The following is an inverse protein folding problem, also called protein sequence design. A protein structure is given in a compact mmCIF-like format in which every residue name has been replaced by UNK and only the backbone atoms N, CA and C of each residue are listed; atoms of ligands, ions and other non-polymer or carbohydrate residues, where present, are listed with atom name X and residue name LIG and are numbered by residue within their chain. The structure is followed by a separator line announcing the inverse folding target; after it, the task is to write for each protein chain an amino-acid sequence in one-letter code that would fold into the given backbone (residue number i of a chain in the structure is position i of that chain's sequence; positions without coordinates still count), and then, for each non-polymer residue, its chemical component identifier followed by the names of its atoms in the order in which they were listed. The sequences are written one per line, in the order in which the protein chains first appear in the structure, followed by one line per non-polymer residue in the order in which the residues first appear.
data_IF_913386049206
#
_entry.id   IF_913386049206
#
_cell.length_a   1.000
_cell.length_b   1.000
_cell.length_c   1.000
_cell.angle_alpha   90.00
_cell.angle_beta   90.00
_cell.angle_gamma   90.00
#
_symmetry.space_group_name_H-M   'P 1'
#
loop_
_entity.id
_entity.type
_entity.pdbx_description
1 polymer ?
#
# COMPACT_ATOMS: atom_id res chain seq x y z
N UNK A 1 70.75 -53.35 24.84
CA UNK A 1 70.06 -52.62 24.19
C UNK A 1 68.54 -52.04 24.99
N UNK A 2 68.20 -50.87 25.06
CA UNK A 2 67.55 -50.57 25.57
C UNK A 2 66.71 -49.54 24.43
N UNK A 3 65.29 -50.07 24.48
CA UNK A 3 63.93 -49.45 23.62
C UNK A 3 63.72 -48.14 24.62
N UNK A 4 63.92 -46.90 23.97
CA UNK A 4 63.25 -45.51 24.35
C UNK A 4 62.15 -45.52 23.85
N UNK A 5 60.70 -45.38 24.78
CA UNK A 5 59.48 -45.20 24.25
C UNK A 5 59.44 -43.70 23.79
N UNK A 6 59.12 -42.83 22.52
CA UNK A 6 58.72 -41.72 22.70
C UNK A 6 57.36 -41.51 22.36
N UNK A 7 56.99 -40.29 23.48
CA UNK A 7 55.45 -40.48 23.97
C UNK A 7 55.45 -39.13 23.18
N UNK A 8 54.43 -39.38 21.59
CA UNK A 8 54.05 -37.66 21.37
C UNK A 8 53.44 -37.11 21.85
N UNK A 9 53.85 -35.52 22.10
CA UNK A 9 52.62 -34.96 23.15
C UNK A 9 52.07 -34.27 21.16
N UNK A 10 50.94 -34.69 21.82
CA UNK A 10 49.93 -34.03 20.52
C UNK A 10 49.72 -32.51 21.07
N UNK A 11 49.99 -31.42 20.84
CA UNK A 11 49.96 -29.86 20.71
C UNK A 11 48.03 -29.45 20.81
N UNK A 12 48.00 -28.56 22.04
CA UNK A 12 46.60 -29.05 22.59
C UNK A 12 46.14 -27.34 22.20
N UNK A 13 46.85 -27.59 20.76
CA UNK A 13 46.04 -25.99 19.42
C UNK A 13 45.33 -27.04 18.30
N UNK A 14 45.25 -28.13 18.29
CA UNK A 14 44.26 -28.36 17.15
C UNK A 14 43.04 -28.49 17.74
N UNK A 15 42.75 -28.88 19.20
CA UNK A 15 41.63 -29.17 20.24
C UNK A 15 40.85 -28.29 20.27
N UNK A 16 41.32 -26.81 20.36
CA UNK A 16 41.25 -25.38 20.24
C UNK A 16 40.42 -24.95 19.09
N UNK A 17 41.27 -25.03 18.13
CA UNK A 17 40.35 -24.67 16.51
C UNK A 17 39.31 -25.45 16.40
N UNK A 18 39.29 -26.13 16.79
CA UNK A 18 38.08 -27.11 16.12
C UNK A 18 36.97 -26.59 17.04
N UNK A 19 36.95 -26.36 18.19
CA UNK A 19 35.96 -25.75 19.41
C UNK A 19 35.84 -24.19 18.83
N UNK A 20 36.73 -23.89 18.19
CA UNK A 20 36.07 -21.99 17.91
C UNK A 20 35.20 -22.48 16.68
N UNK A 21 35.68 -23.23 15.32
CA UNK A 21 35.09 -23.63 14.32
C UNK A 21 33.39 -24.32 14.57
N UNK A 22 33.59 -25.03 15.76
CA UNK A 22 32.17 -25.67 16.18
C UNK A 22 31.32 -24.56 16.74
N UNK A 23 32.05 -23.92 17.08
CA UNK A 23 31.16 -23.04 18.41
C UNK A 23 30.67 -21.47 17.40
N UNK A 24 31.24 -21.29 16.47
CA UNK A 24 31.06 -20.81 15.08
C UNK A 24 30.26 -20.91 14.18
N UNK A 25 29.92 -22.28 13.90
CA UNK A 25 29.41 -22.93 13.45
C UNK A 25 27.39 -22.93 13.90
N UNK A 26 27.68 -23.00 15.18
CA UNK A 26 26.70 -22.78 16.25
C UNK A 26 26.01 -21.87 16.30
N UNK A 27 26.84 -20.62 16.65
CA UNK A 27 26.38 -19.32 16.29
C UNK A 27 25.64 -19.02 15.69
N UNK A 28 26.25 -19.26 14.06
CA UNK A 28 25.63 -19.25 12.40
C UNK A 28 23.69 -19.81 12.81
N UNK A 29 23.98 -20.96 13.25
CA UNK A 29 23.09 -21.64 13.01
C UNK A 29 21.92 -21.22 13.93
N UNK A 30 22.30 -20.77 14.85
CA UNK A 30 21.72 -20.24 16.44
C UNK A 30 20.65 -18.85 15.80
N UNK A 31 21.44 -18.18 15.33
CA UNK A 31 21.08 -16.90 14.79
C UNK A 31 19.62 -17.10 13.93
N UNK A 32 19.35 -18.27 13.27
CA UNK A 32 18.31 -18.52 12.56
C UNK A 32 17.46 -19.30 12.79
N UNK A 33 17.20 -19.63 14.02
CA UNK A 33 16.26 -20.61 14.86
C UNK A 33 15.15 -19.78 14.93
N UNK A 34 15.23 -18.65 15.31
CA UNK A 34 14.01 -17.88 15.98
C UNK A 34 13.67 -17.00 14.95
N UNK A 35 14.27 -16.59 13.66
CA UNK A 35 13.28 -15.62 12.94
C UNK A 35 12.48 -16.41 12.44
N UNK A 36 11.07 -15.51 12.49
CA UNK A 36 9.36 -15.71 11.63
C UNK A 36 9.74 -15.55 9.95
N UNK A 37 9.37 -16.42 9.21
CA UNK A 37 10.15 -16.57 7.81
C UNK A 37 8.48 -15.87 7.00
N UNK A 38 8.57 -14.60 6.44
CA UNK A 38 7.31 -14.24 6.27
C UNK A 38 7.23 -15.33 5.20
N UNK A 39 7.63 -15.62 3.83
CA UNK A 39 7.37 -16.44 3.15
C UNK A 39 7.61 -17.83 3.08
N UNK A 40 6.56 -18.58 3.24
CA UNK A 40 6.20 -20.13 3.67
C UNK A 40 7.82 -21.05 2.94
N UNK A 41 7.70 -20.47 1.53
CA UNK A 41 8.84 -21.46 0.39
C UNK A 41 9.88 -19.95 0.12
N UNK A 42 10.42 -20.33 -0.63
CA UNK A 42 11.36 -19.23 -1.06
C UNK A 42 10.77 -18.99 -2.67
N UNK A 43 11.14 -17.24 -2.87
CA UNK A 43 10.72 -16.69 -3.68
C UNK A 43 11.82 -16.71 -4.80
N UNK A 44 11.54 -17.15 -6.15
CA UNK A 44 12.25 -17.36 -6.77
C UNK A 44 12.36 -16.56 -8.15
N UNK A 45 12.97 -15.21 -8.29
CA UNK A 45 12.79 -14.00 -8.99
C UNK A 45 13.99 -14.30 -9.74
N UNK A 46 13.48 -13.64 -11.26
CA UNK A 46 14.67 -13.03 -11.82
C UNK A 46 15.46 -11.76 -12.71
N UNK A 47 14.10 -10.55 -11.41
CA UNK A 47 14.97 -9.37 -11.27
C UNK A 47 14.17 -8.93 -10.07
N UNK A 48 14.49 -7.77 -9.81
CA UNK A 48 13.69 -7.06 -8.53
C UNK A 48 15.21 -5.40 -8.90
N UNK A 49 14.04 -4.37 -7.94
CA UNK A 49 14.65 -3.25 -7.74
C UNK A 49 13.45 -2.24 -7.40
N UNK A 50 14.06 -0.80 -7.67
CA UNK A 50 12.96 0.33 -7.89
C UNK A 50 13.86 1.95 -8.45
N UNK A 51 12.86 2.18 -8.60
CA UNK A 51 13.06 3.53 -9.50
C UNK A 51 11.91 4.70 -9.48
N UNK A 52 12.17 5.55 -9.44
CA UNK A 52 11.47 6.80 -9.54
C UNK A 52 10.54 7.18 -11.11
N UNK A 53 9.11 7.38 -10.91
CA UNK A 53 8.62 7.77 -12.30
C UNK A 53 8.14 8.95 -11.88
N UNK A 54 7.50 10.52 -13.09
CA UNK A 54 7.36 11.41 -12.75
C UNK A 54 7.79 12.27 -12.57
N UNK A 55 7.91 13.13 -11.27
CA UNK A 55 8.58 14.09 -10.90
C UNK A 55 8.77 15.43 -11.60
N UNK A 56 8.90 16.51 -11.10
CA UNK A 56 9.22 18.11 -12.23
C UNK A 56 10.33 18.39 -10.78
N UNK A 57 10.77 19.50 -11.98
CA UNK A 57 11.58 20.61 -11.02
C UNK A 57 10.60 21.55 -10.50
N UNK A 58 11.40 22.19 -9.23
CA UNK A 58 10.48 23.27 -9.06
C UNK A 58 11.72 24.51 -8.54
N UNK A 59 11.18 25.74 -9.42
CA UNK A 59 12.68 26.41 -8.13
C UNK A 59 11.80 27.02 -7.07
N UNK A 60 12.95 27.54 -6.03
CA UNK A 60 12.36 28.00 -4.44
C UNK A 60 13.34 28.62 -3.70
N UNK A 61 13.00 29.43 -3.54
CA UNK A 61 13.62 30.09 -2.04
C UNK A 61 13.71 29.46 -1.12
N UNK A 62 13.08 28.39 -1.16
CA UNK A 62 12.57 27.74 0.28
C UNK A 62 12.68 26.37 0.02
N UNK A 63 14.03 25.86 -0.94
CA UNK A 63 14.84 24.52 -0.97
C UNK A 63 14.90 24.05 0.17
N UNK A 64 15.97 24.82 1.24
CA UNK A 64 16.35 24.63 2.62
C UNK A 64 15.52 25.50 3.39
N UNK A 65 15.63 24.99 4.43
CA UNK A 65 15.18 25.72 5.72
C UNK A 65 16.26 26.84 6.35
N UNK A 66 15.53 28.23 5.82
CA UNK A 66 16.01 29.60 5.88
C UNK A 66 16.64 29.38 7.69
N UNK A 67 18.33 30.11 7.79
CA UNK A 67 18.62 30.11 9.36
C UNK A 67 17.95 31.08 10.09
N UNK A 68 18.22 31.08 11.22
CA UNK A 68 17.42 32.02 12.17
C UNK A 68 17.76 33.05 11.08
N UNK A 69 16.96 34.38 10.86
CA UNK A 69 17.09 35.61 11.18
C UNK A 69 18.32 35.97 9.46
N UNK A 70 18.14 34.96 8.91
CA UNK A 70 18.62 35.14 7.30
C UNK A 70 17.72 35.77 6.63
N UNK A 71 17.82 36.52 5.83
CA UNK A 71 17.24 37.35 4.30
C UNK A 71 16.39 35.83 3.90
N UNK A 72 15.55 35.66 2.97
CA UNK A 72 15.29 34.60 1.67
C UNK A 72 16.30 33.95 1.19
N UNK A 73 16.05 33.15 1.26
CA UNK A 73 17.47 32.31 0.65
C UNK A 73 17.76 32.55 -0.71
N UNK A 74 18.83 32.12 -1.20
CA UNK A 74 18.68 32.39 -2.96
C UNK A 74 17.64 31.16 -3.60
N UNK A 75 16.88 31.89 -4.51
CA UNK A 75 17.04 30.34 -5.32
C UNK A 75 17.28 29.41 -5.95
N UNK A 76 16.39 28.26 -5.62
CA UNK A 76 17.38 26.76 -5.90
C UNK A 76 15.92 25.91 -6.09
N UNK A 77 16.74 25.07 -7.26
CA UNK A 77 16.09 23.84 -7.73
C UNK A 77 15.53 22.19 -6.45
N UNK A 78 14.44 21.96 -6.40
CA UNK A 78 14.35 20.83 -5.87
C UNK A 78 13.19 20.16 -7.26
N UNK A 79 13.51 18.44 -6.88
CA UNK A 79 12.51 17.79 -7.49
C UNK A 79 11.45 17.01 -6.93
N UNK A 80 9.92 17.73 -7.33
CA UNK A 80 8.91 17.49 -6.23
C UNK A 80 7.84 16.30 -7.30
N UNK A 81 6.65 15.63 -6.39
CA UNK A 81 5.80 15.23 -7.35
C UNK A 81 5.94 14.16 -8.04
N UNK A 82 7.77 13.15 -7.78
CA UNK A 82 7.25 11.73 -8.01
C UNK A 82 6.53 10.70 -7.31
N UNK A 83 6.96 9.36 -8.15
CA UNK A 83 6.47 8.72 -7.57
C UNK A 83 7.17 7.36 -7.45
N UNK A 84 7.89 6.74 -6.41
CA UNK A 84 8.48 5.80 -5.87
C UNK A 84 7.81 4.47 -6.51
N UNK A 85 8.55 3.28 -7.34
CA UNK A 85 8.51 2.46 -7.87
C UNK A 85 9.19 1.64 -7.31
N UNK A 86 8.78 -0.29 -6.45
CA UNK A 86 9.33 -1.08 -6.63
C UNK A 86 8.91 -2.60 -7.42
N UNK A 87 9.51 -3.02 -7.97
CA UNK A 87 9.20 -4.23 -8.48
C UNK A 87 10.02 -5.60 -8.03
N UNK A 88 9.42 -6.73 -8.70
CA UNK A 88 9.56 -8.06 -8.35
C UNK A 88 9.05 -8.70 -9.90
N UNK A 89 10.16 -9.49 -10.39
CA UNK A 89 9.86 -9.94 -11.93
C UNK A 89 10.19 -11.63 -11.24
N UNK A 90 8.94 -12.75 -11.64
CA UNK A 90 9.34 -13.80 -11.67
C UNK A 90 10.33 -14.65 -12.47
N UNK A 91 10.76 -15.55 -11.60
CA UNK A 91 11.79 -16.40 -12.55
C UNK A 91 11.38 -17.51 -13.71
N UNK A 92 9.94 -17.65 -12.71
CA UNK A 92 8.61 -18.27 -14.02
C UNK A 92 7.82 -17.65 -14.86
N UNK A 93 8.01 -16.74 -15.23
CA UNK A 93 6.48 -15.71 -15.66
C UNK A 93 6.09 -16.53 -16.19
N UNK A 94 4.24 -15.93 -16.33
CA UNK A 94 2.89 -16.59 -17.00
C UNK A 94 3.53 -15.75 -18.24
N UNK A 95 4.04 -16.31 -19.27
CA UNK A 95 4.97 -15.79 -20.43
C UNK A 95 3.72 -14.17 -21.20
N UNK A 96 2.87 -14.62 -20.87
CA UNK A 96 1.54 -13.75 -21.36
C UNK A 96 0.83 -12.84 -20.87
N UNK A 97 1.23 -13.23 -19.58
CA UNK A 97 0.17 -12.07 -18.57
C UNK A 97 0.74 -10.46 -18.32
N UNK A 98 0.12 -9.56 -18.77
CA UNK A 98 0.88 -8.31 -18.44
C UNK A 98 1.52 -8.06 -16.91
N UNK A 99 2.15 -7.43 -16.48
CA UNK A 99 2.59 -6.54 -15.29
C UNK A 99 1.19 -6.26 -14.25
N UNK A 100 1.55 -6.33 -13.26
CA UNK A 100 0.36 -6.15 -12.47
C UNK A 100 0.85 -4.78 -11.80
N UNK A 101 0.05 -3.51 -11.81
CA UNK A 101 0.64 -2.10 -10.69
C UNK A 101 -0.38 -2.33 -9.40
N UNK A 102 0.03 -2.60 -8.34
CA UNK A 102 -0.75 -2.20 -6.89
C UNK A 102 -0.37 -0.99 -6.39
N UNK A 103 -1.48 -0.40 -5.95
CA UNK A 103 -1.45 1.17 -5.26
C UNK A 103 -2.34 0.81 -3.91
N UNK A 104 -1.75 1.63 -3.13
CA UNK A 104 -2.45 1.51 -1.66
C UNK A 104 -3.61 2.41 -1.43
N UNK A 105 -3.98 2.44 -0.53
CA UNK A 105 -5.22 3.84 0.01
C UNK A 105 -4.61 4.85 0.86
N UNK A 106 -5.00 5.40 1.08
CA UNK A 106 -5.36 6.77 2.05
C UNK A 106 -4.87 6.24 3.41
N UNK A 107 -3.31 7.41 3.79
CA UNK A 107 -2.52 6.95 5.16
C UNK A 107 -1.73 5.74 4.95
N UNK A 108 -1.33 4.80 3.68
CA UNK A 108 -0.43 3.75 3.37
C UNK A 108 0.79 3.88 2.73
N UNK A 109 1.29 3.21 2.73
CA UNK A 109 2.36 3.13 1.57
C UNK A 109 2.12 1.17 1.03
N UNK A 110 3.12 0.83 0.28
CA UNK A 110 3.29 0.18 -0.81
C UNK A 110 3.46 -1.35 0.65
N UNK A 111 4.14 -0.92 1.83
CA UNK A 111 4.50 -1.41 2.93
C UNK A 111 3.13 -2.52 2.85
N UNK A 112 1.65 -2.20 3.03
CA UNK A 112 0.76 -3.16 3.42
C UNK A 112 0.65 -4.18 2.40
N UNK A 113 1.20 -3.91 1.32
CA UNK A 113 1.00 -5.38 -0.15
C UNK A 113 2.34 -5.97 0.24
N UNK A 114 3.53 -5.67 0.98
CA UNK A 114 4.58 -6.36 0.79
C UNK A 114 4.69 -7.62 1.69
N UNK A 115 4.19 -7.50 2.66
CA UNK A 115 3.68 -8.43 4.03
C UNK A 115 2.77 -8.08 5.02
N UNK A 116 1.87 -9.20 5.76
CA UNK A 116 1.06 -8.48 7.05
C UNK A 116 2.15 -8.30 7.66
N UNK A 117 1.43 -7.29 9.01
CA UNK A 117 2.27 -6.67 10.06
C UNK A 117 2.34 -8.17 10.92
N UNK A 118 1.87 -9.34 11.18
CA UNK A 118 1.77 -10.26 12.19
C UNK A 118 2.76 -11.53 10.98
N UNK A 119 3.44 -10.75 10.04
CA UNK A 119 4.92 -11.73 9.64
C UNK A 119 4.05 -13.03 8.79
N UNK A 120 3.17 -12.53 7.64
CA UNK A 120 2.11 -13.51 6.54
C UNK A 120 2.77 -12.80 5.45
N UNK A 121 2.93 -13.62 4.24
CA UNK A 121 3.03 -13.13 3.02
C UNK A 121 2.02 -12.11 1.95
N UNK A 122 2.56 -11.07 1.74
CA UNK A 122 1.50 -10.38 1.26
C UNK A 122 1.52 -10.23 -0.09
N UNK A 123 0.53 -9.38 -0.43
CA UNK A 123 -0.21 -10.16 -2.12
C UNK A 123 1.01 -9.50 -3.05
N UNK A 124 2.05 -8.67 -3.16
CA UNK A 124 3.45 -8.37 -3.48
C UNK A 124 3.82 -9.64 -4.03
N UNK A 125 4.59 -10.28 -3.06
CA UNK A 125 5.31 -11.33 -3.33
C UNK A 125 4.35 -12.56 -3.95
N UNK A 126 2.95 -13.00 -3.49
CA UNK A 126 2.41 -13.96 -3.77
C UNK A 126 2.14 -13.94 -5.28
N UNK A 127 1.81 -12.57 -5.91
CA UNK A 127 1.76 -12.91 -7.05
C UNK A 127 2.71 -12.95 -8.00
N UNK A 128 4.08 -12.20 -7.43
CA UNK A 128 4.94 -12.71 -8.29
C UNK A 128 5.29 -14.37 -8.09
N UNK A 129 4.92 -15.22 -7.46
CA UNK A 129 4.86 -16.47 -6.64
C UNK A 129 4.00 -16.98 -7.95
N UNK A 130 3.06 -16.57 -8.57
CA UNK A 130 2.04 -16.86 -9.14
C UNK A 130 2.38 -16.78 -10.60
N UNK A 131 3.67 -16.25 -10.75
CA UNK A 131 3.92 -15.56 -12.43
C UNK A 131 4.04 -14.88 -12.96
N UNK A 132 3.50 -13.67 -11.78
CA UNK A 132 3.51 -12.33 -12.01
C UNK A 132 4.06 -11.04 -11.72
N UNK A 133 4.41 -10.52 -12.88
CA UNK A 133 5.28 -9.29 -12.80
C UNK A 133 4.68 -8.27 -12.21
N UNK A 134 5.01 -7.91 -10.89
CA UNK A 134 4.39 -6.76 -9.79
C UNK A 134 5.25 -5.79 -9.75
N UNK A 135 4.13 -4.99 -9.72
CA UNK A 135 4.92 -3.14 -9.30
C UNK A 135 4.25 -2.51 -7.97
N UNK A 136 4.70 -2.59 -7.27
CA UNK A 136 3.75 -1.49 -6.25
C UNK A 136 4.79 -0.27 -5.98
N UNK A 137 3.81 0.67 -5.73
CA UNK A 137 3.88 1.73 -5.88
C UNK A 137 3.59 2.90 -4.57
N UNK A 138 4.55 3.65 -3.42
CA UNK A 138 4.14 5.01 -2.59
C UNK A 138 3.55 5.99 -3.81
N UNK A 139 2.25 6.13 -3.29
CA UNK A 139 1.47 7.46 -4.13
C UNK A 139 2.48 8.85 -3.83
N UNK A 140 2.33 9.50 -4.55
CA UNK A 140 3.23 11.50 -4.42
C UNK A 140 2.78 11.75 -3.17
N UNK A 141 3.62 12.13 -2.57
CA UNK A 141 3.52 12.86 -1.56
C UNK A 141 3.62 11.76 -0.13
N UNK A 142 3.91 10.19 -0.52
CA UNK A 142 3.94 9.22 0.68
C UNK A 142 5.03 8.17 1.11
N UNK A 143 5.36 8.38 1.85
CA UNK A 143 6.50 6.94 2.08
C UNK A 143 7.71 7.69 1.47
N UNK A 144 8.19 6.57 0.20
CA UNK A 144 9.69 6.44 -0.23
C UNK A 144 9.50 7.26 -1.19
N UNK A 145 8.57 7.87 -1.82
CA UNK A 145 8.11 9.18 -2.91
C UNK A 145 8.82 10.14 -2.47
N UNK A 146 8.42 10.88 -0.99
CA UNK A 146 9.05 12.22 -0.45
C UNK A 146 8.19 13.33 -1.09
N UNK A 147 7.90 14.13 -0.48
CA UNK A 147 6.92 15.58 -0.58
C UNK A 147 7.78 16.59 -0.73
N UNK A 148 7.14 17.94 -1.02
CA UNK A 148 7.77 19.16 -1.15
C UNK A 148 7.33 19.71 0.14
N UNK A 149 8.83 19.47 0.34
CA UNK A 149 9.05 20.79 1.61
C UNK A 149 9.47 21.92 1.35
N UNK A 150 9.35 22.37 0.61
CA UNK A 150 9.51 23.58 0.48
C UNK A 150 8.12 24.70 0.89
N UNK A 151 7.01 24.17 0.54
CA UNK A 151 5.89 24.78 1.12
C UNK A 151 5.78 24.88 2.85
N UNK A 152 6.38 24.55 3.45
CA UNK A 152 6.45 24.47 4.85
C UNK A 152 7.74 24.74 5.39
N UNK A 153 8.64 25.41 4.43
CA UNK A 153 9.88 26.12 4.87
C UNK A 153 9.40 27.40 4.55
N UNK A 154 8.37 28.06 3.42
CA UNK A 154 7.69 29.29 3.44
C UNK A 154 7.11 29.57 4.28
N UNK A 155 6.18 28.60 4.33
CA UNK A 155 4.87 29.33 5.39
C UNK A 155 6.03 29.92 7.27
N UNK A 156 7.21 28.85 7.45
CA UNK A 156 7.48 28.84 8.38
C UNK A 156 8.53 30.25 8.28
N UNK A 157 9.05 30.41 6.96
CA UNK A 157 9.85 32.07 7.27
C UNK A 157 8.71 32.77 7.23
N UNK A 158 7.51 32.79 6.47
CA UNK A 158 6.53 34.44 6.67
C UNK A 158 6.35 34.54 8.10
N UNK A 159 6.07 33.34 9.04
CA UNK A 159 5.66 33.15 10.67
C UNK A 159 7.03 34.08 11.50
N UNK A 160 7.91 33.71 10.96
CA UNK A 160 9.41 33.98 11.37
C UNK A 160 10.11 35.48 11.17
N UNK A 161 9.49 35.98 9.95
CA UNK A 161 9.20 37.59 9.44
C UNK A 161 8.33 38.01 9.84
N UNK A 162 7.24 37.82 10.48
CA UNK A 162 6.39 39.03 11.34
C UNK A 162 4.98 38.76 10.34
N UNK A 163 5.05 38.30 9.33
CA UNK A 163 3.73 37.86 8.66
C UNK A 163 2.88 36.61 8.70
N UNK A 164 2.45 36.22 10.55
CA UNK A 164 2.13 35.14 11.06
C UNK A 164 0.66 34.81 10.54
N UNK A 165 -0.18 35.27 10.42
CA UNK A 165 -0.79 35.68 9.71
C UNK A 165 -1.25 34.24 8.29
N UNK A 166 -0.84 35.40 7.17
CA UNK A 166 -0.36 34.62 5.98
C UNK A 166 0.78 33.07 5.71
N UNK A 167 1.80 33.33 6.97
CA UNK A 167 2.71 31.95 7.15
C UNK A 167 1.72 31.02 7.45
N UNK A 168 1.13 30.94 8.61
CA UNK A 168 -0.05 30.30 9.14
C UNK A 168 -1.05 29.57 8.70
N UNK A 169 -1.53 30.55 7.63
CA UNK A 169 -2.69 29.89 6.40
C UNK A 169 -2.17 29.17 5.26
N UNK A 170 -0.75 29.40 5.29
CA UNK A 170 -0.03 28.51 4.20
C UNK A 170 0.36 27.41 4.56
N UNK A 171 0.54 27.08 6.27
CA UNK A 171 1.24 25.61 6.59
C UNK A 171 -0.09 24.76 5.91
N UNK A 172 0.75 23.02 5.37
CA UNK A 172 0.16 22.56 4.91
C UNK A 172 -0.30 21.30 6.25
N UNK A 173 -1.57 21.10 5.83
CA UNK A 173 -1.87 20.40 6.67
C UNK A 173 -2.44 18.56 6.19
N UNK A 174 -1.05 18.21 6.22
CA UNK A 174 -0.57 16.88 6.19
C UNK A 174 -1.21 15.70 7.21
N UNK A 175 -2.61 15.45 6.81
CA UNK A 175 -2.88 14.46 7.63
C UNK A 175 -2.90 12.83 7.85
N UNK A 176 -2.25 12.42 8.79
CA UNK A 176 -2.45 11.31 8.95
C UNK A 176 -3.79 10.77 10.10
N UNK A 177 -4.16 9.87 9.30
CA UNK A 177 -5.59 8.96 10.47
C UNK A 177 -4.69 8.74 11.99
N UNK A 178 -5.76 8.73 12.92
CA UNK A 178 -4.67 8.12 14.41
C UNK A 178 -5.40 6.93 13.89
N UNK A 179 -4.05 5.94 15.15
CA UNK A 179 -4.19 4.64 15.29
C UNK A 179 -5.85 3.95 15.57
N UNK A 180 -6.32 4.98 16.51
CA UNK A 180 -7.65 4.73 16.52
C UNK A 180 -8.44 4.90 15.80
N UNK A 181 -8.47 5.87 14.95
CA UNK A 181 -9.18 5.76 13.82
C UNK A 181 -8.78 5.22 12.64
N UNK A 182 -7.89 4.64 12.17
CA UNK A 182 -7.53 3.87 11.48
C UNK A 182 -8.52 2.41 11.49
N UNK A 183 -7.88 1.71 12.58
CA UNK A 183 -8.33 0.44 13.54
C UNK A 183 -10.15 0.56 13.41
N UNK A 184 -10.62 1.39 14.11
CA UNK A 184 -12.30 1.65 13.81
C UNK A 184 -13.05 1.75 12.32
N UNK A 185 -12.33 2.83 11.54
CA UNK A 185 -12.71 2.89 10.47
C UNK A 185 -12.34 2.11 9.15
N UNK A 186 -10.80 0.71 9.50
CA UNK A 186 -10.87 -0.61 8.50
C UNK A 186 -11.07 -1.67 9.47
N UNK A 187 -10.79 -1.96 10.42
CA UNK A 187 -10.48 -3.07 11.20
C UNK A 187 -12.27 -3.45 12.16
N UNK A 188 -12.82 -2.72 12.56
CA UNK A 188 -13.87 -2.91 13.41
C UNK A 188 -14.19 -1.50 14.36
N UNK A 189 -15.21 -1.60 15.32
CA UNK A 189 -15.54 -0.80 16.56
C UNK A 189 -15.18 -0.45 17.47
N UNK A 190 -14.92 0.36 18.61
CA UNK A 190 -15.08 0.37 19.75
C UNK A 190 -16.02 0.06 20.59
N UNK A 191 -16.23 -0.97 20.79
CA UNK A 191 -17.34 -1.20 22.36
C UNK A 191 -16.62 -0.82 23.66
N UNK A 192 -18.01 -0.62 24.15
CA UNK A 192 -19.19 0.06 23.64
C UNK A 192 -18.99 1.62 23.30
N UNK A 193 -20.14 1.99 22.30
CA UNK A 193 -19.88 3.12 21.78
C UNK A 193 -19.43 4.12 22.96
N UNK A 194 -18.53 5.04 21.92
CA UNK A 194 -17.86 6.15 23.10
C UNK A 194 -16.58 5.46 23.79
N UNK A 195 -16.32 4.45 23.78
CA UNK A 195 -14.99 3.90 24.35
C UNK A 195 -14.05 4.27 23.38
N UNK A 196 -12.53 4.51 24.32
CA UNK A 196 -11.34 4.71 23.71
C UNK A 196 -10.57 3.42 23.50
N UNK A 197 -10.28 3.24 22.26
CA UNK A 197 -9.20 2.50 21.75
C UNK A 197 -8.48 1.91 23.05
N UNK A 198 -8.16 2.67 24.21
CA UNK A 198 -7.28 2.52 25.75
C UNK A 198 -8.05 1.87 26.70
N UNK A 199 -9.34 2.20 26.67
CA UNK A 199 -9.97 1.76 27.69
C UNK A 199 -11.33 0.54 27.16
N UNK A 200 -11.39 0.58 25.61
CA UNK A 200 -12.83 -0.09 25.71
C UNK A 200 -11.99 -1.25 24.95
N UNK A 201 -13.03 -2.85 25.09
CA UNK A 201 -13.16 -3.97 24.30
C UNK A 201 -13.34 -3.29 22.48
N UNK A 202 -12.47 -3.57 21.63
CA UNK A 202 -12.99 -3.58 20.19
C UNK A 202 -14.04 -4.25 19.52
N UNK A 203 -14.77 -3.94 19.28
CA UNK A 203 -15.40 -4.89 18.36
C UNK A 203 -14.80 -5.18 16.83
N UNK A 204 -15.09 -6.19 16.35
CA UNK A 204 -14.54 -6.10 15.33
C UNK A 204 -15.77 -6.19 14.10
N UNK A 205 -15.78 -6.23 13.04
CA UNK A 205 -16.27 -6.77 11.55
C UNK A 205 -16.99 -8.39 11.82
N UNK A 206 -18.13 -8.87 12.04
CA UNK A 206 -18.59 -10.27 12.32
C UNK A 206 -18.90 -10.58 13.58
N UNK A 207 -18.03 -9.95 15.15
CA UNK A 207 -18.21 -9.76 15.92
C UNK A 207 -19.86 -9.78 16.26
N UNK A 208 -20.31 -11.05 17.21
CA UNK A 208 -21.91 -10.63 17.83
C UNK A 208 -22.02 -9.32 18.28
N UNK A 209 -22.75 -8.72 17.85
CA UNK A 209 -23.49 -7.21 18.11
C UNK A 209 -23.00 -6.07 17.44
N UNK A 210 -22.21 -6.21 16.34
CA UNK A 210 -21.50 -5.71 15.32
C UNK A 210 -22.45 -4.70 14.89
N UNK A 211 -22.72 -3.40 14.98
CA UNK A 211 -24.29 -3.09 13.69
C UNK A 211 -24.16 -3.13 12.17
N UNK A 212 -22.49 -3.30 11.63
CA UNK A 212 -22.52 -3.15 10.83
C UNK A 212 -22.70 -4.74 10.03
N UNK A 213 -22.38 -5.79 10.86
CA UNK A 213 -22.00 -7.30 10.11
C UNK A 213 -22.44 -8.27 11.55
N UNK A 214 -23.69 -7.88 12.08
CA UNK A 214 -24.62 -8.70 12.97
C UNK A 214 -25.09 -9.95 13.05
N UNK A 215 -24.31 -10.39 12.11
CA UNK A 215 -23.93 -12.11 12.08
C UNK A 215 -23.18 -13.56 12.64
N UNK A 216 -23.33 -13.93 13.85
CA UNK A 216 -22.52 -14.57 14.51
C UNK A 216 -22.28 -15.82 13.35
N UNK A 217 -22.27 -16.11 12.30
CA UNK A 217 -20.99 -16.55 11.16
C UNK A 217 -20.61 -15.94 10.54
N UNK A 218 -20.41 -14.66 10.75
CA UNK A 218 -18.85 -13.91 10.12
C UNK A 218 -18.08 -14.03 11.23
N UNK A 219 -16.67 -14.91 10.61
CA UNK A 219 -15.45 -15.62 11.16
C UNK A 219 -14.56 -14.29 11.31
N UNK A 220 -14.41 -14.11 12.18
CA UNK A 220 -12.57 -13.03 12.19
C UNK A 220 -11.74 -13.05 11.45
N UNK A 221 -11.71 -12.15 10.16
CA UNK A 221 -10.20 -12.50 9.23
C UNK A 221 -9.41 -11.14 9.62
N UNK A 222 -9.47 -10.59 10.57
CA UNK A 222 -8.34 -9.78 11.53
C UNK A 222 -7.18 -10.03 11.19
N UNK A 223 -6.05 -9.63 11.50
CA UNK A 223 -4.75 -9.70 12.64
C UNK A 223 -5.00 -10.43 12.88
N UNK A 224 -4.19 -11.33 13.48
CA UNK A 224 -4.45 -12.47 14.60
C UNK A 224 -3.51 -11.61 15.78
N UNK A 225 -4.24 -12.12 16.64
CA UNK A 225 -4.21 -11.63 18.21
C UNK A 225 -4.23 -10.05 18.53
N UNK A 226 -5.42 -9.39 18.88
CA UNK A 226 -6.06 -8.34 19.03
C UNK A 226 -6.37 -8.69 20.57
N UNK A 227 -6.09 -7.68 21.40
CA UNK A 227 -5.95 -6.20 21.65
C UNK A 227 -4.76 -5.60 21.20
N UNK A 228 -5.05 -3.93 21.15
CA UNK A 228 -3.53 -3.04 21.07
C UNK A 228 -2.52 -3.54 22.11
N UNK A 229 -1.55 -3.58 21.33
CA UNK A 229 -0.25 -3.95 22.61
C UNK A 229 0.25 -3.36 23.38
N UNK A 230 0.75 -4.07 24.66
CA UNK A 230 1.16 -2.75 25.48
C UNK A 230 2.28 -1.65 25.01
N UNK A 231 2.32 -0.56 25.22
CA UNK A 231 3.14 0.07 24.74
C UNK A 231 4.54 -0.18 25.73
N UNK A 232 6.08 -0.33 24.88
CA UNK A 232 7.17 -0.15 26.12
C UNK A 232 6.98 0.84 26.54
N UNK A 233 6.93 -0.01 28.22
CA UNK A 233 6.82 1.63 28.87
C UNK A 233 8.50 2.51 28.92
N UNK A 234 9.51 1.88 28.15
CA UNK A 234 10.38 2.79 28.09
C UNK A 234 10.08 3.90 26.92
N UNK A 235 9.02 3.72 26.29
CA UNK A 235 8.83 4.79 25.62
C UNK A 235 7.58 5.80 25.77
N UNK A 236 8.40 6.88 26.41
CA UNK A 236 7.88 8.23 26.91
C UNK A 236 7.25 8.71 26.34
N UNK A 237 5.73 9.56 25.81
CA UNK A 237 5.57 10.46 24.87
C UNK A 237 6.29 11.76 25.68
N UNK A 238 6.74 12.65 24.85
CA UNK A 238 7.22 14.07 25.00
C UNK A 238 6.15 14.84 26.38
N UNK A 239 4.87 14.99 26.34
CA UNK A 239 3.99 14.83 26.43
C UNK A 239 3.22 14.58 28.11
N UNK A 240 4.43 13.67 28.82
CA UNK A 240 4.24 12.66 29.82
C UNK A 240 2.78 11.54 29.72
N UNK A 241 1.97 11.48 29.49
CA UNK A 241 1.44 10.83 28.94
C UNK A 241 1.82 9.59 28.22
N UNK A 242 1.48 8.01 28.76
CA UNK A 242 1.97 6.55 28.47
C UNK A 242 0.34 6.52 28.18
N UNK A 243 0.18 6.28 26.97
CA UNK A 243 -0.82 5.53 26.44
C UNK A 243 -0.88 4.06 27.07
N UNK A 244 -1.03 3.56 27.76
CA UNK A 244 -1.73 2.51 28.31
C UNK A 244 -2.21 1.44 27.51
N UNK A 245 -1.83 0.89 26.55
CA UNK A 245 -2.55 -0.06 25.83
C UNK A 245 -2.96 -1.19 26.93
N UNK A 246 -4.07 -2.10 27.14
CA UNK A 246 -4.09 -3.37 27.94
C UNK A 246 -3.00 -4.09 27.49
N UNK A 247 -2.78 -4.62 28.85
CA UNK A 247 -1.16 -5.76 29.05
C UNK A 247 -2.12 -6.93 28.09
N UNK A 248 -1.41 -7.34 27.34
CA UNK A 248 -2.05 -8.56 26.45
C UNK A 248 -0.79 -9.17 25.88
N UNK A 249 -0.38 -10.72 25.97
CA UNK A 249 0.47 -10.98 25.75
C UNK A 249 1.02 -11.22 24.20
N UNK A 250 -0.09 -10.79 23.40
CA UNK A 250 0.62 -11.06 21.75
C UNK A 250 0.31 -9.79 21.17
N UNK A 251 0.53 -8.63 21.29
CA UNK A 251 -0.02 -7.28 20.81
C UNK A 251 0.90 -6.43 20.05
N UNK A 252 1.80 -7.19 19.54
CA UNK A 252 2.85 -5.99 18.39
C UNK A 252 2.03 -6.27 17.27
N UNK A 253 1.42 -6.55 16.53
CA UNK A 253 0.87 -6.88 15.51
C UNK A 253 0.05 -5.31 14.95
N UNK A 254 -1.09 -5.28 16.07
CA UNK A 254 -1.99 -3.52 15.74
C UNK A 254 -0.65 -2.87 15.69
N UNK A 255 0.37 -2.83 16.25
CA UNK A 255 1.57 -1.82 16.65
C UNK A 255 1.87 -1.51 15.21
N UNK A 256 2.63 -2.85 15.11
CA UNK A 256 3.33 -3.13 14.05
C UNK A 256 2.47 -2.39 12.55
N UNK A 257 1.03 -2.75 12.65
CA UNK A 257 0.31 -2.39 11.41
C UNK A 257 0.10 -0.70 11.60
N UNK A 258 -0.25 -0.05 12.97
CA UNK A 258 0.32 1.21 13.20
C UNK A 258 1.48 2.36 12.89
N UNK A 259 2.56 1.26 12.88
CA UNK A 259 3.80 2.05 11.85
C UNK A 259 3.81 1.98 10.68
N UNK A 260 2.98 1.25 9.70
CA UNK A 260 2.73 1.37 8.35
C UNK A 260 2.03 3.04 7.83
N UNK A 261 1.09 3.21 9.22
CA UNK A 261 0.38 4.81 8.84
C UNK A 261 1.12 5.69 8.47
N UNK A 262 1.05 6.30 7.21
CA UNK A 262 2.26 7.35 7.12
C UNK A 262 0.90 8.68 6.52
N UNK A 263 1.47 9.59 6.87
CA UNK A 263 1.05 11.58 7.07
C UNK A 263 1.13 11.55 5.08
N UNK A 264 0.20 12.03 4.74
CA UNK A 264 -0.87 12.03 3.21
C UNK A 264 0.22 13.70 3.01
N UNK A 265 0.97 13.70 2.22
CA UNK A 265 1.59 14.91 1.87
C UNK A 265 1.99 15.70 0.28
N UNK A 266 0.47 14.76 -0.21
CA UNK A 266 0.37 14.94 -1.66
C UNK A 266 -0.11 16.59 -1.35
N UNK A 267 0.09 17.47 -1.55
CA UNK A 267 0.13 18.75 -1.34
C UNK A 267 -1.44 18.97 -2.48
N UNK A 268 -1.47 17.92 -3.38
CA UNK A 268 -2.49 19.06 -4.64
C UNK A 268 -4.01 17.90 -4.40
N UNK A 269 -3.94 16.87 -3.48
CA UNK A 269 -4.95 16.15 -2.69
C UNK A 269 -6.00 16.71 -1.97
N UNK A 270 -7.12 16.54 -2.32
CA UNK A 270 -8.10 17.48 -1.35
C UNK A 270 -8.50 17.11 -0.11
N UNK A 271 -8.89 18.37 1.17
CA UNK A 271 -8.35 17.50 2.31
C UNK A 271 -7.25 17.60 2.79
N UNK A 272 -5.96 17.08 2.15
CA UNK A 272 -4.31 17.19 2.76
C UNK A 272 -3.77 18.46 2.40
N UNK A 273 -4.68 19.55 2.12
CA UNK A 273 -3.48 20.90 1.87
C UNK A 273 -3.85 22.51 2.54
N UNK A 274 -3.27 23.05 2.39
CA UNK A 274 -3.48 24.61 2.75
C UNK A 274 -3.88 24.75 1.32
N UNK A 275 -4.88 25.56 1.29
CA UNK A 275 -6.07 25.78 0.41
C UNK A 275 -5.14 27.14 -0.30
N UNK A 276 -4.02 27.74 0.11
CA UNK A 276 -3.62 28.76 -0.54
C UNK A 276 -1.85 28.40 -0.75
N UNK A 277 -1.37 26.79 -0.64
CA UNK A 277 -0.70 26.26 -1.50
C UNK A 277 -1.13 25.77 -3.01
N UNK A 278 -1.96 25.26 -2.51
CA UNK A 278 -2.56 24.45 -4.25
C UNK A 278 -2.64 25.61 -5.34
N UNK A 279 -1.92 25.25 -6.51
CA UNK A 279 -2.41 25.77 -7.83
C UNK A 279 -3.74 26.07 -7.78
N UNK A 280 -4.23 27.00 -8.20
CA UNK A 280 -5.73 26.78 -8.45
C UNK A 280 -7.10 25.94 -9.71
N UNK A 281 -5.67 25.31 -9.99
CA UNK A 281 -6.02 24.55 -11.28
C UNK A 281 -5.45 22.83 -11.59
N UNK A 282 -5.05 22.50 -9.99
CA UNK A 282 -5.07 21.29 -9.77
C UNK A 282 -6.34 21.04 -8.75
N UNK A 283 -6.96 19.87 -9.70
CA UNK A 283 -8.17 19.22 -9.24
C UNK A 283 -7.61 17.23 -8.62
N UNK A 284 -8.41 16.98 -8.30
CA UNK A 284 -7.66 15.33 -7.92
C UNK A 284 -7.62 14.62 -9.30
N UNK A 285 -8.11 14.99 -10.14
CA UNK A 285 -7.77 14.99 -11.60
C UNK A 285 -6.05 14.66 -12.15
N UNK A 286 -6.45 16.17 -11.39
CA UNK A 286 -4.82 16.28 -12.13
C UNK A 286 -3.66 16.33 -11.26
N UNK A 287 -3.70 15.90 -10.02
CA UNK A 287 -2.48 15.05 -9.05
C UNK A 287 -1.56 14.28 -9.32
N UNK A 288 -0.84 13.98 -8.74
CA UNK A 288 0.52 13.66 -9.31
C UNK A 288 0.73 12.13 -9.56
N UNK A 289 -0.23 11.36 -8.52
CA UNK A 289 -0.41 10.15 -8.65
C UNK A 289 -1.04 9.46 -9.87
N UNK A 290 -1.55 10.10 -10.61
CA UNK A 290 -2.64 9.84 -11.34
C UNK A 290 -1.81 9.78 -12.95
N UNK A 291 -1.20 10.89 -13.57
CA UNK A 291 -0.37 11.06 -13.82
C UNK A 291 1.09 10.12 -14.16
N UNK A 292 1.31 10.14 -12.63
CA UNK A 292 2.34 9.26 -12.92
C UNK A 292 2.02 7.53 -12.49
N UNK A 293 1.26 7.32 -12.93
CA UNK A 293 0.48 6.01 -12.95
C UNK A 293 0.55 6.07 -14.52
N UNK A 294 -0.19 6.92 -15.02
CA UNK A 294 -0.10 6.50 -16.40
C UNK A 294 1.61 6.39 -16.91
N UNK A 295 2.20 7.78 -16.91
CA UNK A 295 3.19 7.32 -17.20
C UNK A 295 4.50 6.09 -16.55
N UNK A 296 3.65 5.04 -15.43
CA UNK A 296 4.40 4.01 -15.48
C UNK A 296 3.62 3.10 -16.37
N UNK A 297 2.55 2.61 -16.91
CA UNK A 297 1.69 2.05 -17.61
C UNK A 297 2.44 2.45 -18.85
N UNK A 298 2.59 3.38 -19.26
CA UNK A 298 3.30 3.79 -20.90
C UNK A 298 4.62 2.77 -20.74
N UNK A 299 5.66 3.69 -19.48
CA UNK A 299 6.93 3.09 -19.30
C UNK A 299 6.97 1.31 -19.88
N UNK A 300 5.80 0.67 -19.38
CA UNK A 300 5.88 -0.70 -18.70
C UNK A 300 5.27 -1.45 -20.19
N UNK A 301 4.63 -0.57 -21.15
CA UNK A 301 3.86 -1.06 -22.76
C UNK A 301 2.54 -1.59 -22.83
N UNK A 302 2.35 -1.33 -21.13
CA UNK A 302 0.88 -1.43 -20.94
C UNK A 302 0.86 -2.27 -19.71
N UNK A 303 0.08 -2.47 -18.69
CA UNK A 303 -0.13 -2.86 -17.47
C UNK A 303 -2.00 -3.52 -16.88
N UNK A 304 -2.28 -4.00 -15.73
CA UNK A 304 -3.29 -4.26 -15.18
C UNK A 304 -3.14 -3.24 -13.87
N UNK A 305 -3.91 -2.55 -13.65
CA UNK A 305 -3.75 -1.73 -12.64
C UNK A 305 -4.83 -2.37 -11.22
N UNK A 306 -4.19 -2.61 -10.01
CA UNK A 306 -4.91 -2.90 -8.85
C UNK A 306 -5.01 -1.32 -8.24
N UNK A 307 -6.07 -1.09 -7.33
CA UNK A 307 -6.00 0.45 -6.64
C UNK A 307 -6.79 -0.32 -5.23
N UNK A 308 -6.61 0.51 -3.82
CA UNK A 308 -7.42 0.43 -3.33
C UNK A 308 -7.34 1.21 -2.33
N UNK A 309 -9.05 1.85 -2.13
CA UNK A 309 -9.23 2.69 -0.95
C UNK A 309 -9.49 4.02 -1.66
N UNK A 310 -8.80 4.85 -0.93
CA UNK A 310 -8.86 6.19 -1.99
C UNK A 310 -7.97 5.94 -3.36
N UNK A 311 -7.28 5.22 -3.81
CA UNK A 311 -6.34 5.26 -4.87
C UNK A 311 -7.51 4.84 -5.93
N UNK A 312 -8.87 4.32 -6.02
CA UNK A 312 -9.96 3.85 -6.68
C UNK A 312 -10.13 4.58 -7.83
N UNK A 313 -10.21 6.04 -7.01
CA UNK A 313 -10.69 7.44 -8.10
C UNK A 313 -9.57 7.45 -9.06
N UNK A 314 -8.23 7.37 -8.11
CA UNK A 314 -6.91 7.69 -9.05
C UNK A 314 -6.69 6.79 -10.03
N UNK A 315 -7.00 5.26 -10.09
CA UNK A 315 -7.11 4.68 -10.81
C UNK A 315 -8.28 5.10 -12.75
N UNK A 316 -8.84 5.71 -11.91
CA UNK A 316 -10.08 5.88 -13.31
C UNK A 316 -9.40 7.41 -13.44
N UNK A 317 -8.73 8.05 -13.19
CA UNK A 317 -8.43 9.68 -13.34
C UNK A 317 -6.87 8.90 -14.75
N UNK A 318 -6.08 8.24 -13.65
CA UNK A 318 -5.09 7.60 -14.82
C UNK A 318 -5.72 6.81 -16.26
N UNK A 319 -6.97 5.96 -16.44
CA UNK A 319 -7.36 5.70 -17.53
C UNK A 319 -8.31 7.04 -18.45
N UNK A 320 -7.99 7.98 -17.61
CA UNK A 320 -8.49 9.18 -18.45
C UNK A 320 -7.88 9.97 -18.75
N UNK A 321 -6.20 10.11 -18.28
CA UNK A 321 -4.91 10.48 -18.70
C UNK A 321 -4.66 9.49 -19.71
N UNK A 322 -4.78 8.54 -19.93
CA UNK A 322 -4.15 7.58 -20.72
C UNK A 322 -4.90 7.81 -22.25
N UNK A 323 -6.57 7.62 -22.12
CA UNK A 323 -7.22 8.18 -22.80
C UNK A 323 -7.03 9.50 -23.95
N UNK A 324 -6.92 10.61 -23.05
CA UNK A 324 -6.57 11.97 -23.58
C UNK A 324 -5.08 12.03 -24.68
N UNK A 325 -4.21 10.74 -23.69
CA UNK A 325 -2.74 10.41 -24.77
C UNK A 325 -2.97 9.77 -26.04
N UNK A 326 -4.11 9.08 -26.02
CA UNK A 326 -3.99 7.70 -26.89
C UNK A 326 -3.56 7.15 -26.73
N UNK A 327 -3.27 6.25 -25.52
CA UNK A 327 -2.63 4.99 -25.19
C UNK A 327 -3.84 4.18 -24.36
N UNK A 328 -5.31 4.93 -24.75
CA UNK A 328 -5.63 3.91 -23.48
C UNK A 328 -6.15 2.20 -23.50
N UNK A 329 -5.34 1.78 -25.02
CA UNK A 329 -5.15 0.53 -25.41
C UNK A 329 -4.10 -0.09 -24.38
N UNK A 330 -3.24 0.56 -23.72
CA UNK A 330 -1.82 -0.05 -22.90
C UNK A 330 -2.71 -0.10 -21.19
N UNK A 331 -3.94 0.01 -21.24
CA UNK A 331 -4.51 -0.30 -19.55
C UNK A 331 -5.30 -1.67 -19.92
N UNK A 332 -4.40 -2.46 -19.82
CA UNK A 332 -5.01 -4.39 -19.56
C UNK A 332 -6.27 -4.34 -18.96
N UNK A 333 -6.29 -3.90 -17.97
CA UNK A 333 -7.36 -4.19 -16.89
C UNK A 333 -7.23 -2.95 -15.95
N UNK A 334 -8.48 -2.86 -14.96
CA UNK A 334 -8.38 -2.11 -13.95
C UNK A 334 -9.05 -2.74 -12.57
N UNK A 335 -8.61 -3.10 -11.80
CA UNK A 335 -9.26 -3.44 -10.67
C UNK A 335 -9.08 -2.42 -9.25
N UNK A 336 -10.38 -2.25 -8.82
CA UNK A 336 -11.03 -1.22 -7.81
C UNK A 336 -10.87 -1.72 -6.89
N UNK A 337 -10.64 -2.00 -5.61
CA UNK A 337 -11.12 -2.61 -4.65
C UNK A 337 -10.99 -1.75 -3.62
N UNK A 338 -12.72 -1.89 -2.56
CA UNK A 338 -13.43 -1.01 -1.90
C UNK A 338 -12.83 0.56 -2.38
N UNK A 339 -13.06 1.01 -3.34
CA UNK A 339 -12.63 2.36 -3.70
C UNK A 339 -14.21 2.98 -4.48
N UNK A 340 -13.26 4.06 -4.93
CA UNK A 340 -14.92 4.90 -5.77
C UNK A 340 -14.30 4.53 -7.01
N UNK A 341 -15.73 4.08 -7.35
CA UNK A 341 -15.70 3.79 -9.05
C UNK A 341 -16.65 4.48 -10.18
N UNK A 342 -16.76 6.33 -9.89
CA UNK A 342 -17.53 6.91 -10.47
C UNK A 342 -16.93 7.19 -12.02
N UNK A 343 -17.45 6.70 -12.63
CA UNK A 343 -16.92 6.80 -14.16
C UNK A 343 -17.18 8.40 -14.31
N UNK A 344 -18.34 9.38 -13.81
CA UNK A 344 -18.45 10.76 -14.46
C UNK A 344 -17.61 11.58 -13.21
N UNK A 345 -17.36 11.09 -12.02
CA UNK A 345 -16.62 11.93 -11.11
C UNK A 345 -14.99 11.92 -11.91
N UNK A 346 -14.72 11.02 -12.88
CA UNK A 346 -13.08 11.19 -13.63
C UNK A 346 -13.37 11.15 -14.86
N UNK A 347 -14.56 11.88 -15.49
CA UNK A 347 -14.80 12.01 -16.62
C UNK A 347 -14.48 11.31 -17.61
N UNK A 348 -14.81 10.20 -17.32
CA UNK A 348 -15.11 8.60 -18.05
C UNK A 348 -16.15 8.33 -18.42
N UNK A 349 -16.41 7.41 -19.55
CA UNK A 349 -17.80 7.00 -19.84
C UNK A 349 -17.73 5.02 -20.27
N UNK A 350 -18.67 4.82 -19.82
CA UNK A 350 -18.55 2.95 -20.01
C UNK A 350 -17.88 2.82 -21.46
N UNK A 351 -18.46 3.76 -22.22
CA UNK A 351 -17.05 3.05 -24.46
C UNK A 351 -15.87 2.87 -23.85
N UNK A 352 -15.32 4.02 -22.70
CA UNK A 352 -14.00 3.74 -22.47
C UNK A 352 -13.63 2.67 -21.95
N UNK A 353 -14.46 1.93 -21.35
CA UNK A 353 -14.04 0.42 -21.02
C UNK A 353 -14.92 -0.68 -22.31
N UNK A 354 -14.85 -0.35 -23.52
CA UNK A 354 -15.30 -1.52 -24.45
C UNK A 354 -14.16 -2.79 -24.39
N UNK A 355 -12.86 -2.01 -24.45
CA UNK A 355 -11.65 -2.92 -24.16
C UNK A 355 -11.08 -3.09 -23.20
N UNK A 356 -11.25 -2.80 -22.50
CA UNK A 356 -10.85 -2.84 -20.71
C UNK A 356 -11.62 -3.60 -20.16
N UNK A 357 -11.05 -4.71 -19.56
CA UNK A 357 -11.76 -5.36 -18.20
C UNK A 357 -11.77 -4.90 -16.76
N UNK A 358 -12.85 -4.91 -16.48
CA UNK A 358 -12.70 -3.79 -15.13
C UNK A 358 -13.38 -5.33 -14.14
N UNK A 359 -13.13 -5.02 -12.48
CA UNK A 359 -13.29 -5.34 -11.59
C UNK A 359 -12.98 -4.69 -10.79
N UNK A 360 -14.77 -4.53 -10.01
CA UNK A 360 -14.65 -3.88 -8.95
C UNK A 360 -14.84 -5.12 -7.40
N UNK A 361 -14.57 -4.13 -6.78
CA UNK A 361 -14.37 -5.51 -5.21
C UNK A 361 -14.64 -4.84 -4.22
N UNK A 362 -15.50 -5.82 -3.51
CA UNK A 362 -15.83 -5.85 -1.83
C UNK A 362 -15.97 -6.58 -0.63
N UNK A 363 -15.20 -6.34 0.76
CA UNK A 363 -15.79 -7.32 1.72
C UNK A 363 -17.20 -7.04 2.38
N UNK A 364 -16.69 -7.41 3.40
CA UNK A 364 -18.41 -7.17 4.29
C UNK A 364 -18.34 -5.80 4.86
N UNK A 365 -17.04 -4.80 4.55
CA UNK A 365 -16.71 -3.49 5.28
C UNK A 365 -17.50 -2.47 4.69
N UNK A 366 -17.65 -2.82 3.66
CA UNK A 366 -18.17 -1.85 2.38
C UNK A 366 -19.30 -1.55 2.54
N UNK A 367 -20.57 -0.69 3.35
CA UNK A 367 -22.12 -1.08 3.32
C UNK A 367 -22.88 -0.57 1.94
N UNK A 368 -21.71 0.39 1.29
CA UNK A 368 -22.22 1.05 0.01
C UNK A 368 -21.23 0.55 -1.18
N UNK A 369 -21.80 0.83 -2.40
CA UNK A 369 -21.04 0.35 -4.10
C UNK A 369 -20.34 1.42 -4.30
N UNK A 370 -20.30 2.45 -3.82
CA UNK A 370 -19.43 3.56 -4.11
C UNK A 370 -19.56 3.66 -5.34
N UNK A 371 -20.31 3.45 -6.13
CA UNK A 371 -21.05 3.31 -7.84
C UNK A 371 -20.21 2.51 -8.81
N UNK A 372 -19.70 0.97 -7.57
CA UNK A 372 -19.38 0.36 -8.26
C UNK A 372 -20.35 -0.73 -9.21
N UNK A 373 -21.47 -0.96 -8.43
CA UNK A 373 -22.52 -1.96 -9.39
C UNK A 373 -23.02 -1.33 -10.76
N UNK A 374 -23.25 0.78 -10.58
CA UNK A 374 -23.55 1.04 -11.71
C UNK A 374 -22.29 1.05 -13.01
N UNK A 375 -21.15 1.59 -12.39
CA UNK A 375 -20.20 1.36 -13.37
C UNK A 375 -20.10 -0.08 -13.73
N UNK A 376 -19.81 -0.93 -13.50
CA UNK A 376 -20.37 -2.51 -13.82
C UNK A 376 -21.12 -2.86 -14.74
N UNK A 377 -22.58 -2.28 -13.98
CA UNK A 377 -23.60 -2.85 -15.50
C UNK A 377 -23.50 -1.62 -16.37
N UNK A 378 -23.47 -0.31 -16.79
CA UNK A 378 -22.95 0.61 -17.63
C UNK A 378 -22.35 -0.44 -18.51
N UNK A 379 -20.93 -0.47 -18.12
CA UNK A 379 -20.07 -1.46 -18.76
C UNK A 379 -20.90 -2.58 -19.68
N UNK A 380 -21.35 -3.61 -18.85
CA UNK A 380 -21.44 -4.65 -19.20
C UNK A 380 -23.28 -4.48 -20.38
N UNK A 381 -23.91 -3.43 -20.41
CA UNK A 381 -24.78 -3.01 -21.08
C UNK A 381 -24.22 -2.80 -22.56
N UNK A 382 -23.50 -1.92 -22.29
CA UNK A 382 -22.43 -1.80 -23.91
C UNK A 382 -21.82 -3.11 -24.42
N UNK A 383 -21.51 -4.02 -23.54
CA UNK A 383 -21.08 -5.47 -23.89
C UNK A 383 -22.53 -6.21 -24.90
N UNK A 384 -23.07 -6.24 -23.76
CA UNK A 384 -24.76 -6.55 -24.58
C UNK A 384 -25.10 -6.06 -25.53
N UNK A 385 -25.11 -4.91 -26.04
CA UNK A 385 -25.31 -4.12 -26.98
C UNK A 385 -24.60 -4.58 -28.31
N UNK A 386 -23.39 -5.14 -28.17
CA UNK A 386 -22.09 -5.89 -29.16
C UNK A 386 -21.01 -4.62 -29.34
N UNK A 387 -20.83 -3.30 -28.54
CA UNK A 387 -20.06 -2.31 -28.85
C UNK A 387 -19.04 -2.15 -28.23
N UNK A 388 -18.81 -3.46 -27.31
CA UNK A 388 -17.67 -3.87 -26.52
C UNK A 388 -17.55 -5.24 -25.94
N UNK A 389 -16.40 -5.95 -26.04
CA UNK A 389 -16.19 -7.25 -25.76
C UNK A 389 -15.20 -7.60 -24.18
N UNK A 390 -15.18 -6.56 -23.04
CA UNK A 390 -14.54 -6.49 -22.14
C UNK A 390 -15.61 -6.85 -21.02
N UNK A 391 -15.25 -7.73 -20.21
CA UNK A 391 -16.47 -8.02 -19.63
C UNK A 391 -15.82 -6.68 -17.87
N UNK A 392 -16.76 -6.63 -17.30
CA UNK A 392 -16.77 -6.23 -15.66
C UNK A 392 -17.95 -6.58 -14.36
N UNK A 393 -16.81 -6.71 -13.72
CA UNK A 393 -17.77 -7.92 -12.99
C UNK A 393 -17.33 -6.73 -11.47
N UNK A 394 -18.48 -7.07 -10.35
CA UNK A 394 -18.22 -6.25 -9.03
C UNK A 394 -18.56 -7.64 -8.29
N UNK A 395 -17.63 -8.31 -7.94
CA UNK A 395 -16.88 -9.07 -7.10
C UNK A 395 -17.34 -8.78 -5.39
N UNK A 396 -18.42 -9.55 -4.64
CA UNK A 396 -19.15 -9.47 -3.41
C UNK A 396 -18.11 -10.33 -2.88
N UNK A 397 -17.45 -10.42 -1.90
CA UNK A 397 -16.45 -11.39 -1.28
C UNK A 397 -17.69 -12.29 0.10
N UNK A 398 -18.34 -11.64 0.48
CA UNK A 398 -19.23 -12.23 1.17
C UNK A 398 -20.26 -13.18 0.45
N UNK A 399 -20.43 -13.44 -0.99
CA UNK A 399 -21.13 -14.02 -1.38
C UNK A 399 -20.24 -15.03 -1.97
N UNK A 400 -19.31 -14.98 -2.14
CA UNK A 400 -18.32 -16.29 -2.62
C UNK A 400 -18.09 -17.68 -0.99
N UNK A 401 -18.36 -16.93 -0.05
CA UNK A 401 -18.26 -18.26 1.20
C UNK A 401 -17.79 -17.88 2.38
N UNK A 402 -17.49 -18.59 3.19
CA UNK A 402 -17.31 -18.36 4.70
C UNK A 402 -16.16 -17.92 4.76
N UNK A 403 -15.03 -18.31 3.63
CA UNK A 403 -13.47 -18.06 4.34
C UNK A 403 -13.49 -16.43 3.82
N UNK A 404 -14.51 -16.09 3.58
CA UNK A 404 -14.51 -14.81 3.04
C UNK A 404 -15.30 -13.66 3.99
N UNK A 405 -16.05 -14.44 4.95
CA UNK A 405 -16.73 -13.48 6.60
C UNK A 405 -15.66 -12.95 6.72
N UNK A 406 -16.27 -11.73 7.32
CA UNK A 406 -15.61 -10.85 8.57
C UNK A 406 -14.26 -10.24 7.34
N UNK A 407 -14.62 -10.12 6.14
CA UNK A 407 -13.22 -9.46 5.35
C UNK A 407 -13.33 -8.10 5.96
N UNK A 408 -12.05 -7.46 6.26
CA UNK A 408 -11.99 -6.02 6.81
C UNK A 408 -11.60 -5.08 5.52
N UNK A 409 -11.52 -3.83 5.55
CA UNK A 409 -11.87 -2.75 4.50
C UNK A 409 -9.77 -2.71 4.58
N UNK A 410 -9.11 -3.31 5.07
CA UNK A 410 -7.62 -3.92 5.36
C UNK A 410 -7.29 -5.71 4.76
N UNK A 411 -7.92 -5.88 3.40
CA UNK A 411 -8.19 -7.08 3.09
C UNK A 411 -6.92 -8.10 2.94
N UNK A 412 -5.75 -7.15 2.07
CA UNK A 412 -4.48 -7.40 1.80
C UNK A 412 -3.98 -7.94 3.19
N UNK A 413 -4.40 -7.24 4.54
CA UNK A 413 -3.66 -7.87 5.60
C UNK A 413 -4.51 -9.08 6.54
N UNK A 414 -5.84 -8.90 6.16
CA UNK A 414 -6.51 -10.19 6.83
C UNK A 414 -6.09 -11.32 7.12
N UNK A 415 -6.31 -12.32 7.54
CA UNK A 415 -5.86 -13.62 7.94
C UNK A 415 -6.36 -14.70 6.88
N UNK A 416 -7.12 -14.22 5.72
CA UNK A 416 -7.21 -14.99 4.37
C UNK A 416 -7.18 -13.44 3.24
N UNK A 417 -5.88 -13.26 3.12
CA UNK A 417 -5.63 -12.18 2.09
C UNK A 417 -5.06 -12.93 1.03
N UNK A 418 -4.77 -14.47 1.14
CA UNK A 418 -4.02 -15.20 0.08
C UNK A 418 -5.31 -15.69 -0.88
N UNK A 419 -6.06 -15.89 0.01
CA UNK A 419 -7.25 -16.23 -0.91
C UNK A 419 -8.27 -15.55 -2.00
N UNK A 420 -7.80 -14.12 -1.33
CA UNK A 420 -8.43 -12.72 -2.07
C UNK A 420 -7.73 -12.40 -2.61
N UNK A 421 -6.34 -12.63 -2.94
CA UNK A 421 -5.04 -12.93 -3.92
C UNK A 421 -5.45 -13.54 -5.20
N UNK A 422 -6.28 -15.17 -4.88
CA UNK A 422 -6.36 -16.06 -5.63
C UNK A 422 -7.82 -15.42 -6.40
N UNK A 423 -9.05 -14.72 -5.56
CA UNK A 423 -9.63 -14.43 -6.26
C UNK A 423 -9.36 -13.43 -7.79
N UNK A 424 -8.87 -12.20 -7.05
CA UNK A 424 -7.70 -11.52 -7.84
C UNK A 424 -7.37 -12.33 -8.91
N UNK A 425 -6.52 -13.52 -9.05
CA UNK A 425 -5.74 -13.91 -9.75
C UNK A 425 -6.56 -14.54 -10.85
N UNK A 426 -7.49 -15.30 -10.41
CA UNK A 426 -8.06 -16.29 -10.95
C UNK A 426 -8.89 -15.32 -12.11
N UNK A 427 -9.45 -14.26 -11.42
CA UNK A 427 -10.61 -13.40 -12.63
C UNK A 427 -9.50 -12.56 -13.77
N UNK A 428 -8.42 -12.31 -12.95
CA UNK A 428 -7.12 -11.79 -14.16
C UNK A 428 -6.75 -13.11 -15.32
N UNK A 429 -7.08 -14.10 -14.94
CA UNK A 429 -6.23 -15.63 -16.15
C UNK A 429 -7.90 -15.24 -16.86
N UNK A 430 -8.82 -15.21 -16.00
CA UNK A 430 -10.44 -15.15 -17.39
C UNK A 430 -10.47 -14.33 -18.13
N UNK A 431 -10.02 -13.18 -17.59
CA UNK A 431 -10.70 -11.97 -18.74
C UNK A 431 -9.60 -10.85 -18.76
N UNK A 432 -8.37 -11.09 -18.96
CA UNK A 432 -7.52 -10.32 -19.03
C UNK A 432 -6.90 -10.77 -20.55
N UNK A 433 -6.54 -10.54 -21.58
CA UNK A 433 -5.94 -11.29 -22.74
C UNK A 433 -4.73 -11.44 -23.12
N UNK A 434 -4.32 -12.20 -23.31
CA UNK A 434 -2.62 -12.73 -23.41
C UNK A 434 -1.96 -11.64 -24.13
N UNK A 435 -0.97 -10.98 -23.38
CA UNK A 435 0.06 -10.36 -24.59
C UNK A 435 -0.44 -10.79 -25.94
N UNK A 436 -0.37 -10.14 -26.99
CA UNK A 436 0.01 -10.73 -28.86
C UNK A 436 1.41 -10.98 -28.83
N UNK A 437 1.60 -12.15 -29.37
CA UNK A 437 2.87 -11.82 -29.87
C UNK A 437 3.32 -10.98 -30.84
N UNK A 438 4.68 -10.20 -30.57
CA UNK A 438 4.82 -9.19 -31.72
C UNK A 438 5.57 -10.14 -32.81
N UNK A 439 4.83 -9.70 -33.57
CA UNK A 439 5.17 -10.10 -35.62
C UNK A 439 6.53 -9.69 -35.30
N UNK A 440 7.60 -10.27 -35.16
CA UNK A 440 9.08 -9.74 -35.53
C UNK A 440 8.77 -9.77 -37.28
N UNK A 441 8.87 -8.40 -37.76
CA UNK A 441 9.08 -8.29 -38.66
C UNK A 441 10.51 -8.18 -39.32
#
# INVERSE_FOLDING_TARGET
MKRENRVVQLSGWGLSLVMVLVMMVTSIAGQDAGRKKFLKKPLVIEDQGSFFIGGVPKVTNYATLPAPNAANPAPNQITIGQMYVQFQIPANKKSKAPPVIMVHGSTHTAACLESTPDGREGWAPYFVRNGISTYIVDQAGRGRSGFDQSVIHEATSMIRSGDVQNGTARIPNFGRITDNGAWTAWFGHLMPAGSTILTGTLMRHGDPGDPATDDASHKDTYLPAYPIGAVDPSIVSRNGAIAQAPAGPNNYYALDYYKQLVPNAEVTLPGSTCAACQPSELSPANTWTPRDLALLVEKLGGAVVATHSQSGIMGHHMVRILKERGHLDLVKGLITIEGGCSLANSGLKAEDFDNIPYMAMKGDYAATSMQCQETVDAINARRAEGKGIAKAEYIKLDELGPVFNGTTHMMMLGTNNLEIADVILNWADENIPPKAKKVRK
#
